data_IF_184601549947
#
_entry.id   IF_184601549947
#
_cell.length_a   1.000
_cell.length_b   1.000
_cell.length_c   1.000
_cell.angle_alpha   90.00
_cell.angle_beta   90.00
_cell.angle_gamma   90.00
#
_symmetry.space_group_name_H-M   'P 1'
#
loop_
_entity.id
_entity.type
_entity.pdbx_description
1 polymer ?
2 branched ?
3 non-polymer ?
4 non-polymer ?
5 non-polymer ?
6 water ?
#
# COMPACT_ATOMS: atom_id res chain seq x y z
N UNK A 9 14.37 -4.77 -27.83
CA UNK A 9 13.12 -4.55 -27.09
C UNK A 9 13.36 -4.63 -25.58
N UNK A 10 13.23 -3.48 -24.88
CA UNK A 10 13.41 -3.39 -23.43
C UNK A 10 12.31 -4.12 -22.67
N UNK A 11 12.65 -4.69 -21.50
CA UNK A 11 11.67 -5.36 -20.62
C UNK A 11 10.54 -4.42 -20.17
N UNK A 12 9.34 -4.97 -19.98
CA UNK A 12 8.19 -4.20 -19.51
C UNK A 12 7.62 -4.81 -18.25
N UNK A 13 7.09 -3.96 -17.38
CA UNK A 13 6.54 -4.36 -16.11
C UNK A 13 5.25 -3.60 -15.79
N UNK A 14 4.17 -4.36 -15.54
CA UNK A 14 2.88 -3.85 -15.06
C UNK A 14 2.74 -4.23 -13.58
N UNK A 15 2.57 -3.21 -12.72
CA UNK A 15 2.38 -3.38 -11.27
C UNK A 15 0.92 -3.06 -10.93
N UNK A 16 0.21 -4.04 -10.40
CA UNK A 16 -1.23 -3.93 -10.14
C UNK A 16 -1.46 -4.07 -8.66
N UNK A 17 -2.27 -3.18 -8.06
CA UNK A 17 -2.65 -3.28 -6.65
C UNK A 17 -4.15 -3.31 -6.55
N UNK A 18 -4.68 -4.35 -5.92
CA UNK A 18 -6.04 -4.36 -5.44
C UNK A 18 -6.02 -4.02 -3.95
N UNK A 19 -6.42 -2.80 -3.63
CA UNK A 19 -6.37 -2.29 -2.27
C UNK A 19 -6.99 -3.21 -1.22
N UNK A 20 -6.23 -3.51 -0.18
CA UNK A 20 -6.79 -4.16 1.00
C UNK A 20 -6.98 -5.66 0.86
N UNK A 21 -6.10 -6.28 0.07
CA UNK A 21 -6.19 -7.72 -0.23
C UNK A 21 -5.36 -8.49 0.81
N UNK A 22 -6.02 -8.84 1.90
CA UNK A 22 -5.44 -9.60 3.00
C UNK A 22 -4.94 -10.93 2.47
N UNK A 23 -3.71 -11.32 2.85
CA UNK A 23 -3.07 -12.51 2.30
C UNK A 23 -3.90 -13.77 2.47
N UNK A 24 -4.47 -13.99 3.65
CA UNK A 24 -5.20 -15.25 3.86
C UNK A 24 -6.56 -15.33 3.15
N UNK A 25 -6.97 -14.26 2.48
CA UNK A 25 -8.14 -14.39 1.61
C UNK A 25 -7.91 -15.53 0.61
N UNK A 26 -6.67 -15.70 0.16
CA UNK A 26 -6.35 -16.76 -0.80
C UNK A 26 -6.68 -18.17 -0.29
N UNK A 27 -6.63 -18.34 1.04
CA UNK A 27 -6.81 -19.64 1.66
C UNK A 27 -8.27 -19.92 2.00
N UNK A 28 -9.09 -18.87 1.98
CA UNK A 28 -10.46 -18.98 2.48
C UNK A 28 -11.54 -18.74 1.44
N UNK A 29 -11.14 -18.37 0.22
CA UNK A 29 -12.07 -18.14 -0.87
C UNK A 29 -11.48 -18.72 -2.14
N UNK A 30 -12.30 -18.88 -3.17
CA UNK A 30 -11.86 -19.47 -4.42
C UNK A 30 -11.47 -18.40 -5.43
N UNK A 31 -10.23 -18.46 -5.92
CA UNK A 31 -9.75 -17.53 -6.94
C UNK A 31 -9.24 -18.28 -8.15
N UNK A 32 -10.14 -18.80 -9.00
CA UNK A 32 -9.73 -19.59 -10.16
C UNK A 32 -8.84 -18.83 -11.14
N UNK A 33 -9.17 -17.57 -11.43
CA UNK A 33 -8.35 -16.78 -12.35
C UNK A 33 -6.98 -16.44 -11.77
N UNK A 34 -6.95 -16.02 -10.50
CA UNK A 34 -5.68 -15.69 -9.86
C UNK A 34 -4.81 -16.93 -9.72
N UNK A 35 -5.44 -18.06 -9.40
CA UNK A 35 -4.71 -19.32 -9.27
C UNK A 35 -4.12 -19.76 -10.60
N UNK A 36 -4.80 -19.48 -11.71
CA UNK A 36 -4.25 -19.74 -13.04
C UNK A 36 -3.05 -18.87 -13.33
N UNK A 37 -3.15 -17.58 -12.97
CA UNK A 37 -2.06 -16.62 -13.06
C UNK A 37 -0.85 -17.14 -12.29
N UNK A 38 -1.10 -17.60 -11.07
CA UNK A 38 -0.08 -18.12 -10.16
C UNK A 38 0.61 -19.38 -10.67
N UNK A 39 -0.15 -20.31 -11.23
CA UNK A 39 0.42 -21.61 -11.58
C UNK A 39 1.45 -21.52 -12.71
N UNK A 40 1.35 -20.48 -13.52
CA UNK A 40 2.33 -20.25 -14.57
C UNK A 40 3.34 -19.18 -14.15
N UNK A 41 3.33 -18.85 -12.86
CA UNK A 41 4.18 -17.80 -12.35
C UNK A 41 4.61 -18.09 -10.91
N UNK A 42 4.68 -17.03 -10.11
CA UNK A 42 5.13 -17.16 -8.73
C UNK A 42 4.13 -16.58 -7.76
N UNK A 43 4.13 -17.10 -6.54
CA UNK A 43 3.30 -16.57 -5.49
C UNK A 43 4.15 -16.43 -4.25
N UNK A 44 4.11 -15.23 -3.66
CA UNK A 44 4.60 -15.02 -2.30
C UNK A 44 3.37 -14.98 -1.38
N UNK A 45 3.28 -15.96 -0.48
CA UNK A 45 2.02 -16.22 0.25
C UNK A 45 1.59 -15.08 1.14
N UNK A 46 2.56 -14.41 1.74
CA UNK A 46 2.31 -13.22 2.54
C UNK A 46 3.52 -12.29 2.52
N UNK A 47 3.24 -11.00 2.40
CA UNK A 47 4.26 -9.98 2.36
C UNK A 47 4.21 -9.21 3.66
N UNK A 48 5.36 -9.06 4.33
CA UNK A 48 5.39 -8.24 5.55
C UNK A 48 5.46 -6.78 5.12
N UNK A 49 4.39 -6.05 5.36
CA UNK A 49 4.28 -4.67 4.90
C UNK A 49 4.86 -3.70 5.97
N UNK A 50 4.55 -2.40 5.88
CA UNK A 50 5.19 -1.42 6.74
C UNK A 50 4.18 -0.72 7.66
N UNK A 51 4.63 -0.37 8.85
CA UNK A 51 3.81 0.35 9.82
C UNK A 51 3.93 1.85 9.53
N UNK A 52 2.84 2.61 9.55
CA UNK A 52 1.49 2.12 9.79
C UNK A 52 0.87 1.49 8.55
N UNK A 53 -0.03 0.53 8.75
CA UNK A 53 -0.47 -0.30 7.63
C UNK A 53 -1.65 0.34 6.89
N UNK A 54 -1.42 1.54 6.37
CA UNK A 54 -2.46 2.30 5.66
C UNK A 54 -2.09 2.39 4.18
N UNK A 55 -3.02 2.91 3.39
CA UNK A 55 -2.93 2.86 1.93
C UNK A 55 -1.84 3.69 1.27
N UNK A 56 -1.83 4.99 1.52
CA UNK A 56 -0.84 5.84 0.87
C UNK A 56 0.57 5.46 1.34
N UNK A 57 0.77 5.24 2.65
CA UNK A 57 2.16 4.91 3.07
C UNK A 57 2.67 3.61 2.46
N UNK A 58 1.82 2.59 2.40
CA UNK A 58 2.31 1.31 1.85
C UNK A 58 2.47 1.30 0.34
N UNK A 59 1.57 1.95 -0.39
CA UNK A 59 1.79 2.06 -1.84
C UNK A 59 3.13 2.77 -2.14
N UNK A 60 3.47 3.80 -1.37
CA UNK A 60 4.72 4.51 -1.64
C UNK A 60 5.89 3.64 -1.28
N UNK A 61 5.78 2.87 -0.20
CA UNK A 61 6.84 1.92 0.11
C UNK A 61 7.12 0.91 -1.04
N UNK A 62 6.07 0.39 -1.68
CA UNK A 62 6.23 -0.54 -2.80
C UNK A 62 7.09 0.07 -3.90
N UNK A 63 6.82 1.33 -4.25
CA UNK A 63 7.51 1.95 -5.38
C UNK A 63 8.77 2.72 -4.98
N UNK A 64 9.15 2.70 -3.70
CA UNK A 64 10.39 3.34 -3.28
C UNK A 64 11.38 2.41 -2.56
N UNK A 65 10.88 1.28 -2.06
CA UNK A 65 11.66 0.39 -1.21
C UNK A 65 12.03 0.96 0.13
N UNK A 66 11.31 1.98 0.58
CA UNK A 66 11.64 2.69 1.83
C UNK A 66 10.60 2.50 2.92
N UNK A 67 11.05 2.47 4.17
CA UNK A 67 10.19 2.61 5.34
C UNK A 67 9.52 3.98 5.37
N UNK A 68 8.40 4.07 6.12
CA UNK A 68 7.61 5.30 6.09
C UNK A 68 8.35 6.52 6.66
N UNK A 69 9.15 6.34 7.72
CA UNK A 69 9.91 7.46 8.26
C UNK A 69 10.87 8.00 7.21
N UNK A 70 11.25 7.19 6.23
CA UNK A 70 12.20 7.63 5.21
C UNK A 70 11.53 8.24 3.99
N UNK A 71 10.43 7.66 3.51
CA UNK A 71 9.80 8.25 2.31
C UNK A 71 8.82 9.39 2.64
N UNK A 72 8.39 9.51 3.90
CA UNK A 72 7.68 10.70 4.34
C UNK A 72 6.17 10.67 4.26
N UNK A 73 5.63 9.62 3.65
CA UNK A 73 4.18 9.47 3.61
C UNK A 73 3.83 8.58 4.80
N UNK A 74 3.58 9.19 5.96
CA UNK A 74 3.50 8.39 7.19
C UNK A 74 2.07 8.07 7.61
N UNK A 75 1.10 8.60 6.87
CA UNK A 75 -0.31 8.29 7.13
C UNK A 75 -1.15 8.77 5.95
N UNK A 76 -2.43 8.41 5.95
CA UNK A 76 -3.35 8.95 4.97
C UNK A 76 -3.73 10.39 5.25
N UNK A 77 -3.56 10.83 6.50
CA UNK A 77 -3.74 12.22 6.90
C UNK A 77 -2.54 12.70 7.70
N UNK A 78 -1.95 13.80 7.26
CA UNK A 78 -0.76 14.35 7.92
C UNK A 78 -0.87 15.85 8.11
N UNK A 79 -0.06 16.34 9.03
CA UNK A 79 0.07 17.76 9.31
C UNK A 79 1.53 18.06 9.50
N UNK A 80 2.03 19.03 8.76
CA UNK A 80 3.41 19.46 8.94
C UNK A 80 3.41 20.78 9.71
N UNK A 81 3.83 20.75 10.97
CA UNK A 81 3.66 21.92 11.81
C UNK A 81 4.45 23.13 11.30
N UNK A 82 5.61 22.90 10.70
CA UNK A 82 6.44 24.01 10.25
C UNK A 82 5.80 24.79 9.10
N UNK A 83 5.43 24.09 8.02
CA UNK A 83 4.81 24.76 6.88
C UNK A 83 3.32 25.02 7.08
N UNK A 84 2.74 24.39 8.10
CA UNK A 84 1.28 24.35 8.34
C UNK A 84 0.47 23.60 7.28
N UNK A 85 1.14 22.83 6.42
CA UNK A 85 0.44 22.12 5.37
C UNK A 85 -0.31 20.89 5.87
N UNK A 86 -1.45 20.62 5.24
CA UNK A 86 -2.21 19.40 5.50
C UNK A 86 -2.23 18.48 4.27
N UNK A 87 -2.24 17.19 4.55
CA UNK A 87 -2.35 16.12 3.55
C UNK A 87 -3.56 15.28 3.87
N UNK A 88 -4.34 14.96 2.85
CA UNK A 88 -5.34 13.90 2.95
C UNK A 88 -5.38 13.23 1.59
N UNK A 89 -6.12 12.13 1.46
CA UNK A 89 -6.09 11.35 0.21
C UNK A 89 -6.58 12.16 -0.98
N UNK A 90 -7.64 12.94 -0.76
CA UNK A 90 -8.13 13.87 -1.78
C UNK A 90 -7.20 15.09 -1.95
N UNK A 91 -6.75 15.64 -0.83
CA UNK A 91 -5.85 16.81 -0.85
C UNK A 91 -4.38 16.38 -0.84
N UNK A 92 -3.94 15.76 -1.93
CA UNK A 92 -2.68 15.03 -1.92
C UNK A 92 -1.80 15.46 -3.08
N UNK A 93 -2.11 16.62 -3.67
CA UNK A 93 -1.44 16.99 -4.91
C UNK A 93 -0.24 17.94 -4.76
N UNK A 94 0.06 18.36 -3.55
CA UNK A 94 1.23 19.22 -3.32
C UNK A 94 2.48 18.34 -3.31
N UNK A 95 3.40 18.55 -4.28
CA UNK A 95 4.62 17.73 -4.38
C UNK A 95 5.43 17.67 -3.09
N UNK A 96 5.29 18.69 -2.25
CA UNK A 96 5.93 18.73 -0.92
C UNK A 96 5.83 17.38 -0.22
N UNK A 97 4.66 16.78 -0.31
CA UNK A 97 4.37 15.57 0.47
C UNK A 97 5.04 14.33 -0.10
N UNK A 98 5.40 14.37 -1.38
CA UNK A 98 5.93 13.20 -2.10
C UNK A 98 7.44 13.31 -2.33
N UNK A 99 8.00 14.50 -2.12
CA UNK A 99 9.35 14.78 -2.57
C UNK A 99 10.46 14.23 -1.69
N UNK A 100 10.10 13.58 -0.58
CA UNK A 100 11.15 13.02 0.26
C UNK A 100 11.77 11.75 -0.31
N UNK A 101 11.13 11.19 -1.34
CA UNK A 101 11.65 10.01 -2.02
C UNK A 101 11.53 10.20 -3.53
N UNK A 102 12.04 9.23 -4.29
CA UNK A 102 11.88 9.20 -5.74
C UNK A 102 11.30 7.83 -6.10
N UNK A 103 10.03 7.78 -6.51
CA UNK A 103 9.38 6.50 -6.84
C UNK A 103 9.84 5.93 -8.19
N UNK A 104 9.60 4.63 -8.39
CA UNK A 104 10.18 3.94 -9.54
C UNK A 104 9.69 4.50 -10.88
N UNK A 105 8.45 4.98 -10.94
CA UNK A 105 7.96 5.52 -12.22
C UNK A 105 8.72 6.77 -12.69
N UNK A 106 9.29 7.50 -11.73
CA UNK A 106 10.10 8.67 -12.06
C UNK A 106 11.46 8.25 -12.62
N UNK A 107 12.12 7.33 -11.92
CA UNK A 107 13.40 6.80 -12.40
C UNK A 107 13.24 6.19 -13.79
N UNK A 108 12.16 5.44 -13.99
CA UNK A 108 11.90 4.87 -15.31
C UNK A 108 11.66 5.96 -16.35
N UNK A 109 10.86 6.96 -16.02
CA UNK A 109 10.53 8.06 -16.95
C UNK A 109 11.76 8.87 -17.38
N UNK A 110 12.76 8.96 -16.51
CA UNK A 110 13.97 9.75 -16.76
C UNK A 110 14.95 9.07 -17.70
N UNK A 111 14.68 7.81 -18.04
CA UNK A 111 15.51 7.11 -18.98
C UNK A 111 15.11 7.53 -20.40
N UNK A 112 16.10 7.80 -21.24
CA UNK A 112 15.83 8.14 -22.63
C UNK A 112 15.13 6.99 -23.33
N UNK A 113 14.18 7.34 -24.20
CA UNK A 113 13.47 6.36 -25.02
C UNK A 113 12.61 5.41 -24.20
N UNK A 114 12.24 5.82 -22.99
CA UNK A 114 11.33 5.01 -22.19
C UNK A 114 10.32 5.88 -21.45
N UNK A 115 9.09 5.36 -21.32
CA UNK A 115 8.03 6.08 -20.64
C UNK A 115 7.43 5.28 -19.51
N UNK A 116 6.81 6.00 -18.59
CA UNK A 116 5.99 5.37 -17.56
C UNK A 116 4.51 5.67 -17.84
N UNK A 117 3.62 4.82 -17.33
CA UNK A 117 2.18 5.01 -17.47
C UNK A 117 1.49 4.67 -16.17
N UNK A 118 0.31 5.23 -15.93
CA UNK A 118 -0.36 5.03 -14.65
C UNK A 118 -1.87 5.09 -14.78
N UNK A 119 -2.55 4.20 -14.07
CA UNK A 119 -4.01 4.24 -14.00
C UNK A 119 -4.43 4.20 -12.53
N UNK A 120 -4.39 5.36 -11.88
CA UNK A 120 -5.03 5.61 -10.57
C UNK A 120 -4.19 5.29 -9.33
N UNK A 121 -2.91 4.95 -9.52
CA UNK A 121 -2.06 4.56 -8.40
C UNK A 121 -1.72 5.83 -7.62
N UNK A 122 -1.78 5.75 -6.27
CA UNK A 122 -1.53 6.92 -5.42
C UNK A 122 -0.23 7.66 -5.78
N UNK A 123 -0.37 8.97 -6.02
CA UNK A 123 0.76 9.82 -6.37
C UNK A 123 1.11 9.99 -7.84
N UNK A 124 0.54 9.15 -8.69
CA UNK A 124 0.94 9.15 -10.10
C UNK A 124 0.39 10.35 -10.84
N UNK A 125 -0.54 11.08 -10.22
CA UNK A 125 -1.04 12.32 -10.82
C UNK A 125 -0.39 13.56 -10.21
N UNK A 126 0.75 13.36 -9.57
CA UNK A 126 1.50 14.45 -8.95
C UNK A 126 2.91 14.50 -9.53
N UNK A 127 3.36 15.69 -9.95
CA UNK A 127 4.75 15.77 -10.41
C UNK A 127 5.68 15.62 -9.20
N UNK A 128 6.54 14.63 -9.26
CA UNK A 128 7.45 14.34 -8.15
C UNK A 128 8.87 14.59 -8.62
N UNK A 129 9.53 15.53 -7.95
CA UNK A 129 10.79 16.09 -8.43
C UNK A 129 10.65 16.54 -9.88
N UNK A 130 9.53 17.19 -10.15
CA UNK A 130 9.25 17.82 -11.46
C UNK A 130 9.01 16.80 -12.56
N UNK A 131 8.91 15.54 -12.20
CA UNK A 131 8.71 14.48 -13.18
C UNK A 131 7.36 13.82 -13.03
N UNK A 132 6.62 13.78 -14.14
CA UNK A 132 5.35 13.08 -14.18
C UNK A 132 5.39 12.03 -15.29
N UNK A 133 4.61 10.96 -15.12
CA UNK A 133 4.54 9.91 -16.12
C UNK A 133 3.97 10.44 -17.42
N UNK A 134 4.43 9.90 -18.54
CA UNK A 134 3.91 10.29 -19.86
C UNK A 134 2.41 10.19 -19.95
N UNK A 135 1.88 9.08 -19.45
CA UNK A 135 0.45 8.82 -19.41
C UNK A 135 0.04 8.61 -17.97
N UNK A 136 -0.94 9.36 -17.51
CA UNK A 136 -1.44 9.13 -16.14
C UNK A 136 -2.88 9.57 -16.08
N UNK A 137 -3.62 9.06 -15.10
CA UNK A 137 -5.01 9.46 -14.91
C UNK A 137 -5.13 10.25 -13.62
N UNK A 138 -5.80 11.40 -13.70
CA UNK A 138 -6.15 12.18 -12.52
C UNK A 138 -7.05 11.31 -11.64
N UNK A 139 -6.76 11.23 -10.35
CA UNK A 139 -7.52 10.30 -9.53
C UNK A 139 -9.02 10.56 -9.55
N UNK A 140 -9.76 9.51 -9.90
CA UNK A 140 -11.21 9.58 -9.99
C UNK A 140 -11.74 8.17 -9.76
N UNK A 141 -12.30 7.95 -8.56
CA UNK A 141 -12.72 6.61 -8.16
C UNK A 141 -13.87 6.03 -8.99
N UNK A 142 -14.54 6.89 -9.78
CA UNK A 142 -15.68 6.45 -10.59
C UNK A 142 -15.27 5.76 -11.88
N UNK A 143 -14.00 5.93 -12.28
CA UNK A 143 -13.53 5.33 -13.52
C UNK A 143 -13.53 3.80 -13.38
N UNK A 144 -14.16 3.12 -14.32
CA UNK A 144 -14.34 1.68 -14.20
C UNK A 144 -13.03 0.92 -14.29
N UNK A 145 -13.03 -0.32 -13.82
CA UNK A 145 -11.82 -1.14 -13.94
C UNK A 145 -11.52 -1.41 -15.41
N UNK A 146 -12.57 -1.63 -16.19
CA UNK A 146 -12.40 -1.87 -17.62
C UNK A 146 -11.65 -0.72 -18.30
N UNK A 147 -12.03 0.52 -17.98
CA UNK A 147 -11.35 1.68 -18.54
C UNK A 147 -9.88 1.72 -18.11
N UNK A 148 -9.65 1.46 -16.80
CA UNK A 148 -8.29 1.48 -16.28
C UNK A 148 -7.46 0.40 -16.97
N UNK A 149 -8.04 -0.80 -17.06
CA UNK A 149 -7.39 -1.95 -17.70
C UNK A 149 -7.08 -1.71 -19.16
N UNK A 150 -8.08 -1.23 -19.88
CA UNK A 150 -7.95 -1.09 -21.33
C UNK A 150 -6.91 -0.04 -21.68
N UNK A 151 -6.96 1.10 -21.00
CA UNK A 151 -5.98 2.17 -21.21
C UNK A 151 -4.56 1.83 -20.81
N UNK A 152 -4.39 1.17 -19.66
CA UNK A 152 -3.07 0.79 -19.21
C UNK A 152 -2.42 -0.24 -20.15
N UNK A 153 -3.20 -1.22 -20.61
CA UNK A 153 -2.67 -2.26 -21.47
C UNK A 153 -2.47 -1.75 -22.88
N UNK A 154 -3.32 -0.83 -23.32
CA UNK A 154 -3.11 -0.28 -24.65
C UNK A 154 -1.84 0.57 -24.66
N UNK A 155 -1.64 1.34 -23.60
CA UNK A 155 -0.43 2.15 -23.45
C UNK A 155 0.84 1.31 -23.45
N UNK A 156 0.82 0.20 -22.71
CA UNK A 156 1.96 -0.70 -22.70
C UNK A 156 2.23 -1.26 -24.08
N UNK A 157 1.16 -1.55 -24.82
CA UNK A 157 1.31 -2.29 -26.08
C UNK A 157 1.71 -1.38 -27.23
N UNK A 158 1.03 -0.24 -27.29
CA UNK A 158 1.32 0.78 -28.26
C UNK A 158 2.45 1.67 -27.73
N UNK A 159 2.24 2.98 -27.81
CA UNK A 159 3.19 3.97 -27.29
C UNK A 159 4.59 4.00 -27.89
N UNK A 160 5.07 5.22 -28.12
CA UNK A 160 6.40 5.46 -28.63
C UNK A 160 6.85 6.87 -28.22
N UNK A 161 7.93 6.97 -27.43
CA UNK A 161 8.80 5.91 -26.90
C UNK A 161 8.04 4.87 -26.07
N UNK A 162 8.58 3.63 -25.98
CA UNK A 162 7.82 2.53 -25.36
C UNK A 162 7.56 2.74 -23.87
N UNK A 163 6.39 2.28 -23.43
CA UNK A 163 6.05 2.29 -22.01
C UNK A 163 6.62 1.01 -21.41
N UNK A 164 7.51 1.17 -20.44
CA UNK A 164 8.23 0.05 -19.85
C UNK A 164 7.84 -0.18 -18.40
N UNK A 165 7.23 0.83 -17.77
CA UNK A 165 6.69 0.66 -16.42
C UNK A 165 5.29 1.26 -16.35
N UNK A 166 4.37 0.51 -15.77
CA UNK A 166 2.97 0.93 -15.69
C UNK A 166 2.39 0.52 -14.35
N UNK A 167 1.52 1.37 -13.80
CA UNK A 167 0.80 1.01 -12.58
C UNK A 167 -0.72 0.94 -12.82
N UNK A 168 -1.39 0.06 -12.07
CA UNK A 168 -2.84 -0.13 -12.18
C UNK A 168 -3.37 -0.33 -10.77
N UNK A 169 -4.38 0.47 -10.38
CA UNK A 169 -4.90 0.46 -9.02
C UNK A 169 -6.41 0.29 -8.99
N UNK A 170 -6.91 -0.43 -8.00
CA UNK A 170 -8.35 -0.64 -7.83
C UNK A 170 -8.67 -0.53 -6.34
N UNK A 171 -9.86 -0.02 -6.02
CA UNK A 171 -10.21 0.33 -4.64
C UNK A 171 -10.72 -0.82 -3.80
N UNK A 172 -11.06 -1.93 -4.46
CA UNK A 172 -11.53 -3.12 -3.76
C UNK A 172 -10.40 -4.17 -3.72
N UNK A 173 -10.40 -5.03 -2.69
CA UNK A 173 -11.49 -5.25 -1.72
C UNK A 173 -11.45 -4.41 -0.44
N UNK A 174 -10.62 -3.37 -0.41
CA UNK A 174 -10.53 -2.54 0.78
C UNK A 174 -11.87 -1.89 1.15
N UNK A 175 -12.50 -1.22 0.20
CA UNK A 175 -13.74 -0.50 0.45
C UNK A 175 -14.82 -1.39 1.10
N UNK A 176 -15.05 -2.57 0.50
CA UNK A 176 -16.07 -3.47 1.03
C UNK A 176 -15.61 -4.24 2.30
N UNK A 177 -14.30 -4.43 2.44
CA UNK A 177 -13.79 -5.01 3.68
C UNK A 177 -14.07 -4.11 4.86
N UNK A 178 -13.99 -2.79 4.66
CA UNK A 178 -14.35 -1.83 5.72
C UNK A 178 -15.83 -1.95 6.02
N UNK A 179 -16.64 -2.03 4.98
CA UNK A 179 -18.10 -2.09 5.13
C UNK A 179 -18.60 -3.31 5.89
N UNK A 180 -18.21 -4.50 5.42
CA UNK A 180 -18.69 -5.73 5.99
C UNK A 180 -17.86 -6.27 7.14
N UNK A 181 -16.55 -6.02 7.10
CA UNK A 181 -15.62 -6.71 7.98
C UNK A 181 -15.21 -8.05 7.39
N UNK A 182 -13.94 -8.46 7.57
CA UNK A 182 -13.43 -9.64 6.86
C UNK A 182 -14.03 -10.92 7.38
N UNK A 183 -14.66 -10.87 8.56
CA UNK A 183 -15.30 -12.07 9.10
C UNK A 183 -16.67 -12.34 8.50
N UNK A 184 -17.22 -11.38 7.75
CA UNK A 184 -18.49 -11.59 7.07
C UNK A 184 -18.26 -12.37 5.78
N UNK A 185 -18.22 -13.70 5.89
CA UNK A 185 -17.85 -14.51 4.72
C UNK A 185 -18.83 -14.40 3.56
N UNK A 186 -20.13 -14.36 3.85
CA UNK A 186 -21.11 -14.29 2.78
C UNK A 186 -20.89 -13.08 1.90
N UNK A 187 -20.76 -11.90 2.52
CA UNK A 187 -20.59 -10.69 1.75
C UNK A 187 -19.19 -10.54 1.15
N UNK A 188 -18.16 -10.92 1.90
CA UNK A 188 -16.79 -10.84 1.37
C UNK A 188 -16.56 -11.79 0.19
N UNK A 189 -17.23 -12.94 0.18
CA UNK A 189 -17.01 -13.89 -0.91
C UNK A 189 -17.50 -13.32 -2.25
N UNK A 190 -18.56 -12.52 -2.21
CA UNK A 190 -19.03 -11.82 -3.41
C UNK A 190 -18.08 -10.69 -3.83
N UNK A 191 -17.54 -10.00 -2.84
CA UNK A 191 -16.54 -8.96 -3.08
C UNK A 191 -15.32 -9.57 -3.76
N UNK A 192 -14.82 -10.65 -3.16
CA UNK A 192 -13.60 -11.27 -3.67
C UNK A 192 -13.79 -11.99 -5.01
N UNK A 193 -14.99 -12.52 -5.25
CA UNK A 193 -15.26 -13.15 -6.54
C UNK A 193 -15.13 -12.12 -7.66
N UNK A 194 -15.63 -10.90 -7.40
CA UNK A 194 -15.49 -9.80 -8.35
C UNK A 194 -14.02 -9.44 -8.62
N UNK A 195 -13.22 -9.41 -7.56
CA UNK A 195 -11.79 -9.18 -7.74
C UNK A 195 -11.19 -10.30 -8.61
N UNK A 196 -11.55 -11.55 -8.32
CA UNK A 196 -11.03 -12.64 -9.16
C UNK A 196 -11.43 -12.51 -10.62
N UNK A 197 -12.66 -12.08 -10.86
CA UNK A 197 -13.14 -11.82 -12.22
C UNK A 197 -12.35 -10.71 -12.91
N UNK A 198 -11.97 -9.69 -12.15
CA UNK A 198 -11.18 -8.61 -12.70
C UNK A 198 -9.80 -9.10 -13.07
N UNK A 199 -9.26 -10.00 -12.26
CA UNK A 199 -7.98 -10.62 -12.58
C UNK A 199 -8.10 -11.43 -13.88
N UNK A 200 -9.20 -12.15 -14.02
CA UNK A 200 -9.46 -12.84 -15.27
C UNK A 200 -9.54 -11.86 -16.43
N UNK A 201 -10.15 -10.69 -16.21
CA UNK A 201 -10.28 -9.69 -17.28
C UNK A 201 -8.91 -9.16 -17.68
N UNK A 202 -8.04 -9.01 -16.68
CA UNK A 202 -6.67 -8.61 -16.92
C UNK A 202 -5.92 -9.64 -17.78
N UNK A 203 -5.99 -10.91 -17.39
CA UNK A 203 -5.27 -11.94 -18.15
C UNK A 203 -5.81 -12.05 -19.58
N UNK A 204 -7.14 -12.11 -19.72
CA UNK A 204 -7.79 -12.26 -21.02
C UNK A 204 -7.36 -11.13 -21.95
N UNK A 205 -7.27 -9.94 -21.40
CA UNK A 205 -6.89 -8.73 -22.13
C UNK A 205 -5.45 -8.81 -22.58
N UNK A 206 -4.57 -9.26 -21.68
CA UNK A 206 -3.15 -9.40 -22.01
C UNK A 206 -2.97 -10.42 -23.13
N UNK A 207 -3.74 -11.50 -23.07
CA UNK A 207 -3.63 -12.55 -24.09
C UNK A 207 -4.13 -12.04 -25.42
N UNK A 208 -5.25 -11.32 -25.40
CA UNK A 208 -5.86 -10.82 -26.62
C UNK A 208 -4.91 -9.87 -27.37
N UNK A 209 -4.16 -9.06 -26.62
CA UNK A 209 -3.22 -8.12 -27.21
C UNK A 209 -1.84 -8.75 -27.45
N UNK A 210 -1.69 -10.01 -27.06
CA UNK A 210 -0.42 -10.72 -27.21
C UNK A 210 0.68 -10.20 -26.30
N UNK A 211 0.28 -9.71 -25.13
CA UNK A 211 1.22 -9.19 -24.12
C UNK A 211 1.54 -10.25 -23.09
N UNK A 212 0.71 -11.28 -23.03
CA UNK A 212 0.75 -12.24 -21.93
C UNK A 212 2.07 -13.00 -21.82
N UNK A 213 2.68 -13.33 -22.95
CA UNK A 213 3.94 -14.07 -22.89
C UNK A 213 5.17 -13.19 -22.62
N UNK A 214 5.08 -11.88 -22.89
CA UNK A 214 6.28 -11.03 -22.83
C UNK A 214 6.26 -9.90 -21.80
N UNK A 215 5.11 -9.69 -21.18
CA UNK A 215 5.00 -8.65 -20.17
C UNK A 215 5.16 -9.26 -18.79
N UNK A 216 5.95 -8.59 -17.96
CA UNK A 216 6.05 -8.93 -16.53
C UNK A 216 4.93 -8.26 -15.80
N UNK A 217 4.16 -9.04 -15.04
CA UNK A 217 3.03 -8.52 -14.27
C UNK A 217 3.14 -8.95 -12.82
N UNK A 218 3.02 -7.97 -11.92
CA UNK A 218 2.98 -8.20 -10.48
C UNK A 218 1.60 -7.79 -10.01
N UNK A 219 0.91 -8.71 -9.35
CA UNK A 219 -0.38 -8.41 -8.72
C UNK A 219 -0.13 -8.48 -7.22
N UNK A 220 -0.43 -7.39 -6.51
CA UNK A 220 -0.14 -7.35 -5.08
C UNK A 220 -1.12 -6.40 -4.40
N UNK A 221 -0.80 -5.99 -3.18
CA UNK A 221 -1.67 -5.09 -2.44
C UNK A 221 -0.88 -4.37 -1.36
N UNK A 222 -1.57 -3.54 -0.61
CA UNK A 222 -0.90 -2.68 0.35
C UNK A 222 -1.00 -3.15 1.80
N UNK A 223 -2.05 -3.92 2.11
CA UNK A 223 -2.32 -4.34 3.49
C UNK A 223 -3.57 -5.18 3.48
N UNK A 224 -3.88 -5.75 4.65
CA UNK A 224 -5.05 -6.57 4.84
C UNK A 224 -6.15 -5.84 5.56
N UNK A 225 -6.83 -6.56 6.46
CA UNK A 225 -8.06 -6.05 7.10
C UNK A 225 -8.32 -6.92 8.31
N UNK A 226 -8.84 -6.33 9.38
CA UNK A 226 -9.22 -7.13 10.56
C UNK A 226 -10.58 -6.64 11.10
N UNK A 227 -11.28 -7.53 11.80
CA UNK A 227 -12.64 -7.24 12.28
C UNK A 227 -12.62 -6.31 13.49
N UNK A 228 -13.52 -5.35 13.45
CA UNK A 228 -13.74 -4.41 14.54
C UNK A 228 -15.10 -4.68 15.17
N UNK A 229 -15.33 -4.14 16.36
CA UNK A 229 -16.51 -4.49 17.13
C UNK A 229 -16.87 -3.42 18.15
N UNK A 230 -18.16 -3.31 18.45
CA UNK A 230 -18.59 -2.36 19.45
C UNK A 230 -18.11 -2.75 20.85
N UNK A 231 -17.66 -4.00 21.00
CA UNK A 231 -17.07 -4.47 22.25
C UNK A 231 -15.60 -4.09 22.39
N UNK A 232 -15.03 -3.51 21.33
CA UNK A 232 -13.60 -3.18 21.32
C UNK A 232 -13.34 -1.74 20.90
N UNK A 233 -13.86 -0.80 21.71
CA UNK A 233 -13.75 0.62 21.41
C UNK A 233 -12.98 1.30 22.52
N UNK A 234 -12.14 2.27 22.13
CA UNK A 234 -11.43 3.14 23.06
C UNK A 234 -11.89 4.58 22.75
N UNK A 235 -12.69 5.18 23.62
CA UNK A 235 -13.21 6.52 23.38
C UNK A 235 -12.30 7.59 23.99
N UNK A 236 -11.59 8.33 23.14
CA UNK A 236 -10.70 9.39 23.61
C UNK A 236 -11.43 10.44 24.44
N UNK A 237 -12.68 10.71 24.06
CA UNK A 237 -13.46 11.73 24.74
C UNK A 237 -13.75 11.34 26.19
N UNK A 238 -13.65 10.05 26.49
CA UNK A 238 -13.86 9.59 27.87
C UNK A 238 -12.60 9.72 28.71
N UNK A 239 -11.48 9.99 28.05
CA UNK A 239 -10.15 9.95 28.66
C UNK A 239 -9.50 11.31 28.75
N UNK A 240 -9.80 12.20 27.82
CA UNK A 240 -9.12 13.48 27.76
C UNK A 240 -9.95 14.53 27.03
N UNK A 241 -9.96 15.75 27.54
CA UNK A 241 -10.73 16.81 26.91
C UNK A 241 -10.12 17.26 25.60
N UNK A 242 -10.99 17.60 24.66
CA UNK A 242 -10.65 18.10 23.33
C UNK A 242 -9.66 19.25 23.33
N UNK A 243 -9.71 20.07 24.37
CA UNK A 243 -8.96 21.31 24.38
C UNK A 243 -7.47 21.07 24.62
N UNK A 244 -7.13 19.84 24.96
CA UNK A 244 -5.75 19.49 25.32
C UNK A 244 -4.88 19.15 24.11
N UNK A 245 -5.50 18.87 22.97
CA UNK A 245 -4.77 18.35 21.83
C UNK A 245 -5.49 18.54 20.51
N UNK A 246 -4.73 18.40 19.43
CA UNK A 246 -5.30 18.41 18.10
C UNK A 246 -5.12 17.00 17.56
N UNK A 247 -6.18 16.45 16.99
CA UNK A 247 -6.16 15.10 16.42
C UNK A 247 -5.82 15.19 14.95
N UNK A 248 -4.68 14.62 14.56
CA UNK A 248 -4.23 14.65 13.18
C UNK A 248 -4.73 13.40 12.41
N UNK A 249 -4.85 12.26 13.09
CA UNK A 249 -5.31 11.01 12.47
C UNK A 249 -5.89 10.21 13.60
N UNK A 250 -6.93 9.41 13.35
CA UNK A 250 -7.68 8.82 14.46
C UNK A 250 -7.41 7.34 14.78
N UNK A 251 -7.75 6.43 13.87
CA UNK A 251 -7.71 5.00 14.24
C UNK A 251 -7.17 4.12 13.13
N UNK A 252 -6.44 3.06 13.49
CA UNK A 252 -6.12 2.60 14.86
C UNK A 252 -4.80 3.16 15.36
N UNK A 253 -4.18 4.06 14.60
CA UNK A 253 -2.98 4.75 15.07
C UNK A 253 -3.36 6.22 15.10
N UNK A 254 -3.61 6.72 16.32
CA UNK A 254 -3.96 8.12 16.51
C UNK A 254 -2.69 8.93 16.55
N UNK A 255 -2.70 10.03 15.80
CA UNK A 255 -1.58 10.99 15.80
C UNK A 255 -2.02 12.21 16.57
N UNK A 256 -1.36 12.45 17.71
CA UNK A 256 -1.81 13.41 18.71
C UNK A 256 -0.82 14.56 18.80
N UNK A 257 -1.31 15.77 18.55
CA UNK A 257 -0.50 16.99 18.68
C UNK A 257 -0.96 17.78 19.90
N UNK A 258 -0.19 17.71 20.99
CA UNK A 258 -0.59 18.40 22.22
C UNK A 258 -0.72 19.92 22.05
N UNK A 259 -1.71 20.52 22.70
CA UNK A 259 -1.93 21.97 22.68
C UNK A 259 -1.36 22.58 23.94
N UNK A 260 -1.28 21.76 24.98
CA UNK A 260 -0.68 22.17 26.25
C UNK A 260 0.53 21.27 26.53
N UNK A 261 1.04 21.30 27.76
CA UNK A 261 2.17 20.45 28.17
C UNK A 261 2.01 19.01 27.69
N UNK A 262 2.98 18.53 26.91
CA UNK A 262 2.91 17.18 26.37
C UNK A 262 2.83 16.14 27.49
N UNK A 263 3.56 16.41 28.58
CA UNK A 263 3.59 15.49 29.71
C UNK A 263 2.20 15.25 30.31
N UNK A 264 1.42 16.32 30.42
CA UNK A 264 0.03 16.24 30.88
C UNK A 264 -0.86 15.43 29.93
N UNK A 265 -0.75 15.68 28.63
CA UNK A 265 -1.53 14.91 27.67
C UNK A 265 -1.16 13.43 27.74
N UNK A 266 0.15 13.16 27.81
CA UNK A 266 0.66 11.80 27.91
C UNK A 266 0.13 11.09 29.15
N UNK A 267 0.09 11.79 30.28
CA UNK A 267 -0.32 11.18 31.54
C UNK A 267 -1.79 10.75 31.53
N UNK A 268 -2.63 11.53 30.85
CA UNK A 268 -4.02 11.12 30.69
C UNK A 268 -4.18 9.96 29.70
N UNK A 269 -3.53 10.08 28.54
CA UNK A 269 -3.69 9.09 27.50
C UNK A 269 -3.12 7.71 27.89
N UNK A 270 -2.05 7.69 28.69
CA UNK A 270 -1.42 6.43 29.07
C UNK A 270 -2.28 5.66 30.08
N UNK A 271 -3.29 6.35 30.63
CA UNK A 271 -4.20 5.76 31.60
C UNK A 271 -5.62 5.66 31.07
N UNK A 272 -5.73 5.42 29.77
CA UNK A 272 -7.03 5.42 29.10
C UNK A 272 -7.56 4.00 28.83
N UNK A 273 -6.75 3.14 28.23
CA UNK A 273 -7.17 1.77 27.93
C UNK A 273 -5.97 0.83 27.86
N UNK A 274 -6.08 -0.36 28.47
CA UNK A 274 -5.01 -1.34 28.32
C UNK A 274 -4.94 -1.94 26.91
N UNK A 275 -5.93 -1.62 26.07
CA UNK A 275 -5.95 -2.14 24.70
C UNK A 275 -5.32 -1.25 23.66
N UNK A 276 -4.51 -0.30 24.11
CA UNK A 276 -3.62 0.39 23.19
C UNK A 276 -2.29 0.65 23.89
N UNK A 277 -1.26 0.88 23.09
CA UNK A 277 0.03 1.36 23.56
C UNK A 277 0.10 2.85 23.27
N UNK A 278 0.56 3.63 24.24
CA UNK A 278 0.67 5.07 24.07
C UNK A 278 2.16 5.40 24.07
N UNK A 279 2.65 5.96 22.97
CA UNK A 279 4.08 6.26 22.84
C UNK A 279 4.38 7.75 22.68
N UNK A 280 5.28 8.27 23.52
CA UNK A 280 6.01 9.46 23.13
C UNK A 280 6.76 9.12 21.85
N UNK A 281 6.85 10.08 20.94
CA UNK A 281 7.50 9.87 19.64
C UNK A 281 8.87 9.19 19.80
N UNK A 282 9.64 9.64 20.77
CA UNK A 282 10.96 9.05 20.99
C UNK A 282 10.95 7.64 21.58
N UNK A 283 9.78 7.15 21.98
CA UNK A 283 9.66 5.79 22.52
C UNK A 283 8.99 4.82 21.55
N UNK A 284 8.71 5.26 20.32
CA UNK A 284 8.04 4.40 19.37
C UNK A 284 9.01 3.25 19.08
N UNK A 285 8.51 2.00 19.14
CA UNK A 285 9.41 0.84 18.95
C UNK A 285 10.22 0.91 17.67
N UNK A 286 11.52 0.64 17.79
CA UNK A 286 12.40 0.60 16.63
C UNK A 286 11.92 -0.31 15.49
N UNK A 287 11.24 -1.39 15.84
CA UNK A 287 10.85 -2.40 14.87
C UNK A 287 9.85 -1.82 13.84
N UNK A 288 9.25 -0.68 14.18
CA UNK A 288 8.25 -0.05 13.30
C UNK A 288 8.87 0.86 12.24
N UNK A 289 10.12 1.29 12.43
CA UNK A 289 10.76 2.25 11.50
C UNK A 289 9.85 3.46 11.27
N UNK A 290 9.39 4.02 12.38
CA UNK A 290 8.34 5.02 12.36
C UNK A 290 8.63 6.09 13.39
N UNK A 291 9.83 6.64 13.34
CA UNK A 291 10.22 7.67 14.28
C UNK A 291 10.85 8.88 13.61
N UNK A 292 11.78 8.63 12.68
CA UNK A 292 12.66 9.70 12.26
C UNK A 292 12.11 10.54 11.11
N UNK A 293 11.05 11.27 11.41
CA UNK A 293 10.40 12.14 10.43
C UNK A 293 9.56 13.19 11.15
N UNK A 294 9.69 14.45 10.73
CA UNK A 294 8.99 15.55 11.37
C UNK A 294 7.48 15.46 11.21
N UNK A 295 7.02 14.59 10.32
CA UNK A 295 5.59 14.43 10.08
C UNK A 295 4.95 13.47 11.07
N UNK A 296 5.77 12.83 11.90
CA UNK A 296 5.28 11.99 12.98
C UNK A 296 5.07 12.86 14.21
N UNK A 297 3.87 12.83 14.79
CA UNK A 297 3.46 13.76 15.83
C UNK A 297 4.10 13.42 17.17
N UNK A 298 4.06 14.35 18.15
CA UNK A 298 4.71 14.13 19.45
C UNK A 298 4.25 12.92 20.26
N UNK A 299 3.02 12.43 20.03
CA UNK A 299 2.48 11.26 20.71
C UNK A 299 1.71 10.44 19.71
N UNK A 300 1.87 9.12 19.71
CA UNK A 300 0.98 8.27 18.92
C UNK A 300 0.36 7.20 19.79
N UNK A 301 -0.87 6.85 19.44
CA UNK A 301 -1.65 5.83 20.14
C UNK A 301 -1.82 4.66 19.19
N UNK A 302 -1.42 3.47 19.59
CA UNK A 302 -1.50 2.34 18.70
C UNK A 302 -2.47 1.33 19.30
N UNK A 303 -3.65 1.17 18.70
CA UNK A 303 -4.64 0.22 19.24
C UNK A 303 -4.25 -1.23 18.93
N UNK A 304 -4.46 -2.13 19.91
CA UNK A 304 -4.31 -3.55 19.68
C UNK A 304 -5.21 -4.02 18.53
N UNK A 305 -4.80 -5.11 17.88
CA UNK A 305 -5.58 -5.70 16.78
C UNK A 305 -7.08 -5.81 17.06
N UNK A 306 -7.89 -5.25 16.17
CA UNK A 306 -9.33 -5.36 16.30
C UNK A 306 -9.98 -4.33 17.20
N UNK A 307 -9.17 -3.47 17.82
CA UNK A 307 -9.69 -2.35 18.64
C UNK A 307 -9.71 -1.06 17.81
N UNK A 308 -10.70 -0.21 18.09
CA UNK A 308 -10.93 1.02 17.33
C UNK A 308 -10.87 2.20 18.29
N UNK A 309 -10.08 3.21 17.95
CA UNK A 309 -10.04 4.46 18.70
C UNK A 309 -11.17 5.33 18.15
N UNK A 310 -12.03 5.82 19.04
CA UNK A 310 -13.16 6.64 18.60
C UNK A 310 -13.27 7.98 19.33
N UNK A 311 -14.06 8.87 18.74
CA UNK A 311 -14.55 10.05 19.42
C UNK A 311 -16.03 9.80 19.65
N UNK A 312 -16.72 10.73 20.29
CA UNK A 312 -18.15 10.50 20.60
C UNK A 312 -19.04 10.15 19.40
N UNK A 313 -18.78 10.76 18.24
CA UNK A 313 -19.65 10.59 17.09
C UNK A 313 -19.05 9.77 15.94
N UNK A 314 -17.86 9.20 16.15
CA UNK A 314 -17.19 8.43 15.09
C UNK A 314 -18.06 7.31 14.57
N UNK A 315 -18.13 7.20 13.25
CA UNK A 315 -18.98 6.19 12.62
C UNK A 315 -18.46 4.76 12.80
N UNK A 316 -19.40 3.83 12.87
CA UNK A 316 -19.08 2.40 12.85
C UNK A 316 -18.37 1.99 11.58
N UNK A 317 -17.32 1.17 11.74
CA UNK A 317 -16.58 0.63 10.60
C UNK A 317 -16.18 -0.80 10.98
N UNK A 318 -16.84 -1.80 10.38
CA UNK A 318 -16.67 -3.20 10.78
C UNK A 318 -15.30 -3.82 10.44
N UNK A 319 -14.62 -3.28 9.43
CA UNK A 319 -13.26 -3.72 9.12
C UNK A 319 -12.29 -2.54 9.17
N UNK A 320 -11.06 -2.78 9.62
CA UNK A 320 -10.05 -1.75 9.55
C UNK A 320 -8.65 -2.31 9.42
N UNK A 321 -7.73 -1.41 9.06
CA UNK A 321 -6.31 -1.74 8.99
C UNK A 321 -5.52 -0.54 9.48
N UNK A 322 -4.22 -0.71 9.65
CA UNK A 322 -3.36 0.35 10.18
C UNK A 322 -2.49 -0.18 11.31
N UNK A 323 -2.91 -1.34 11.84
CA UNK A 323 -2.27 -1.99 13.00
C UNK A 323 -0.82 -2.43 12.76
N UNK A 324 -0.18 -2.83 13.85
CA UNK A 324 1.12 -3.49 13.85
C UNK A 324 1.32 -4.34 12.59
N UNK A 325 2.41 -4.05 11.86
CA UNK A 325 2.69 -4.67 10.58
C UNK A 325 3.22 -6.07 10.74
N UNK A 326 3.38 -6.51 11.98
CA UNK A 326 3.73 -7.90 12.22
C UNK A 326 2.52 -8.86 12.24
N UNK A 327 1.32 -8.29 12.35
CA UNK A 327 0.10 -9.08 12.38
C UNK A 327 -0.24 -9.69 11.01
N UNK A 328 -0.44 -11.02 10.95
CA UNK A 328 -0.80 -11.66 9.67
C UNK A 328 -2.04 -11.03 9.01
N UNK A 329 -3.00 -10.57 9.80
CA UNK A 329 -4.21 -9.95 9.26
C UNK A 329 -3.90 -8.69 8.44
N UNK A 330 -2.76 -8.06 8.71
CA UNK A 330 -2.40 -6.86 7.99
C UNK A 330 -1.61 -7.09 6.72
N UNK A 331 -1.16 -8.32 6.49
CA UNK A 331 -0.26 -8.57 5.36
C UNK A 331 -1.02 -8.79 4.08
N UNK A 332 -0.54 -8.19 2.97
CA UNK A 332 -1.04 -8.55 1.63
C UNK A 332 -0.29 -9.78 1.08
N UNK A 333 -0.51 -10.13 -0.18
CA UNK A 333 0.24 -11.20 -0.83
C UNK A 333 0.91 -10.59 -2.06
N UNK A 334 1.74 -11.36 -2.76
CA UNK A 334 2.22 -10.95 -4.08
C UNK A 334 2.22 -12.13 -5.03
N UNK A 335 1.82 -11.90 -6.28
CA UNK A 335 1.96 -12.91 -7.32
C UNK A 335 2.51 -12.23 -8.56
N UNK A 336 3.14 -13.02 -9.43
CA UNK A 336 3.74 -12.45 -10.63
C UNK A 336 3.84 -13.47 -11.74
N UNK A 337 3.84 -12.97 -12.96
CA UNK A 337 3.96 -13.79 -14.15
C UNK A 337 4.72 -13.01 -15.22
N UNK A 338 5.56 -13.71 -15.97
CA UNK A 338 6.21 -13.13 -17.13
C UNK A 338 7.61 -13.65 -17.34
N UNK A 339 8.29 -13.18 -18.38
CA UNK A 339 9.61 -13.68 -18.77
C UNK A 339 10.64 -13.65 -17.63
N UNK A 340 10.50 -12.72 -16.69
CA UNK A 340 11.48 -12.59 -15.62
C UNK A 340 11.23 -13.57 -14.47
N UNK A 341 10.05 -14.17 -14.46
CA UNK A 341 9.60 -14.96 -13.30
C UNK A 341 9.53 -16.46 -13.56
N UNK A 342 9.85 -17.25 -12.54
CA UNK A 342 9.76 -18.70 -12.62
C UNK A 342 8.31 -19.12 -12.83
N UNK A 343 8.09 -20.35 -13.30
CA UNK A 343 6.76 -20.90 -13.51
C UNK A 343 6.45 -21.90 -12.40
N UNK A 344 5.36 -21.66 -11.67
CA UNK A 344 4.89 -22.60 -10.67
C UNK A 344 5.70 -22.62 -9.38
N UNK A 345 6.32 -21.50 -9.03
CA UNK A 345 7.09 -21.42 -7.79
C UNK A 345 6.30 -20.72 -6.70
N UNK A 346 6.41 -21.24 -5.48
CA UNK A 346 5.72 -20.62 -4.36
C UNK A 346 6.69 -20.39 -3.19
N UNK A 347 6.61 -19.21 -2.59
CA UNK A 347 7.54 -18.77 -1.56
C UNK A 347 6.74 -18.22 -0.39
N UNK A 348 7.18 -18.50 0.83
CA UNK A 348 6.52 -18.06 2.06
C UNK A 348 6.30 -16.54 2.18
N UNK A 349 7.39 -15.77 2.16
CA UNK A 349 7.30 -14.36 2.50
C UNK A 349 8.44 -13.52 1.93
N UNK A 350 8.16 -12.25 1.68
CA UNK A 350 9.19 -11.26 1.45
C UNK A 350 8.71 -10.01 2.19
N UNK A 351 9.57 -9.01 2.30
CA UNK A 351 9.18 -7.72 2.87
C UNK A 351 8.71 -6.78 1.76
N UNK A 352 7.78 -5.88 2.07
CA UNK A 352 7.21 -5.05 1.01
C UNK A 352 8.28 -4.15 0.39
N UNK A 353 9.30 -3.79 1.17
CA UNK A 353 10.38 -2.95 0.66
C UNK A 353 11.36 -3.69 -0.28
N UNK A 354 11.16 -5.01 -0.43
CA UNK A 354 12.02 -5.81 -1.28
C UNK A 354 11.53 -5.74 -2.73
N UNK A 355 10.26 -5.33 -2.91
CA UNK A 355 9.69 -5.32 -4.24
C UNK A 355 10.44 -4.33 -5.15
N UNK A 356 10.80 -3.19 -4.59
CA UNK A 356 11.52 -2.15 -5.32
C UNK A 356 12.85 -2.59 -5.94
N UNK A 357 13.77 -3.13 -5.14
CA UNK A 357 15.02 -3.56 -5.80
C UNK A 357 14.76 -4.65 -6.85
N UNK A 358 13.74 -5.46 -6.63
CA UNK A 358 13.39 -6.50 -7.60
C UNK A 358 12.94 -5.87 -8.92
N UNK A 359 12.03 -4.91 -8.83
CA UNK A 359 11.52 -4.22 -10.02
C UNK A 359 12.60 -3.44 -10.77
N UNK A 360 13.48 -2.76 -10.05
CA UNK A 360 14.59 -2.08 -10.72
C UNK A 360 15.44 -3.09 -11.49
N UNK A 361 15.68 -4.25 -10.89
CA UNK A 361 16.46 -5.28 -11.57
C UNK A 361 15.82 -5.73 -12.89
N UNK A 362 14.52 -6.04 -12.85
CA UNK A 362 13.78 -6.51 -14.02
C UNK A 362 13.84 -5.46 -15.11
N UNK A 363 13.78 -4.20 -14.72
CA UNK A 363 13.72 -3.09 -15.67
C UNK A 363 15.08 -2.53 -16.07
N UNK A 364 16.14 -3.02 -15.42
CA UNK A 364 17.47 -2.48 -15.67
C UNK A 364 17.65 -1.03 -15.23
N UNK A 365 17.05 -0.69 -14.09
CA UNK A 365 17.19 0.65 -13.52
C UNK A 365 18.13 0.62 -12.34
N UNK A 366 18.84 1.72 -12.12
CA UNK A 366 19.67 1.89 -10.94
C UNK A 366 18.79 2.25 -9.77
N UNK A 367 18.69 1.37 -8.77
CA UNK A 367 17.85 1.68 -7.61
C UNK A 367 18.44 2.82 -6.79
N UNK A 368 17.58 3.68 -6.25
CA UNK A 368 18.01 4.64 -5.25
C UNK A 368 18.27 3.88 -3.96
N UNK A 369 19.09 4.45 -3.05
CA UNK A 369 19.33 3.77 -1.77
C UNK A 369 17.99 3.42 -1.12
N UNK A 370 17.87 2.21 -0.58
CA UNK A 370 16.58 1.79 -0.06
C UNK A 370 16.74 0.80 1.09
N UNK A 371 15.61 0.34 1.62
CA UNK A 371 15.66 -0.52 2.79
C UNK A 371 15.38 -1.97 2.46
N UNK A 372 15.19 -2.25 1.17
CA UNK A 372 14.90 -3.59 0.71
C UNK A 372 16.12 -4.47 0.55
N UNK A 373 15.87 -5.77 0.44
CA UNK A 373 16.95 -6.75 0.28
C UNK A 373 16.65 -7.57 -0.96
N UNK A 374 17.41 -7.32 -2.03
CA UNK A 374 17.18 -8.01 -3.31
C UNK A 374 17.25 -9.53 -3.14
N UNK A 375 18.17 -9.98 -2.29
CA UNK A 375 18.30 -11.40 -2.00
C UNK A 375 17.00 -12.12 -1.67
N UNK A 376 16.07 -11.42 -1.00
CA UNK A 376 14.81 -12.03 -0.59
C UNK A 376 13.95 -12.42 -1.80
N UNK A 377 14.22 -11.82 -2.95
CA UNK A 377 13.37 -12.02 -4.12
C UNK A 377 14.01 -12.89 -5.20
N UNK A 378 15.26 -13.32 -4.98
CA UNK A 378 16.00 -14.07 -6.00
C UNK A 378 15.33 -15.36 -6.45
N UNK A 379 14.68 -16.06 -5.52
CA UNK A 379 14.01 -17.31 -5.88
C UNK A 379 12.82 -17.12 -6.82
N UNK A 380 12.34 -15.88 -6.95
CA UNK A 380 11.22 -15.58 -7.83
C UNK A 380 11.67 -15.40 -9.27
N UNK A 381 12.97 -15.12 -9.45
CA UNK A 381 13.48 -14.65 -10.74
C UNK A 381 14.29 -15.69 -11.53
N UNK A 382 13.98 -15.81 -12.81
CA UNK A 382 14.62 -16.82 -13.67
C UNK A 382 16.14 -16.68 -13.81
N UNK A 383 16.65 -15.45 -13.77
CA UNK A 383 18.09 -15.25 -14.01
C UNK A 383 18.94 -15.38 -12.74
N UNK A 384 18.31 -15.75 -11.63
CA UNK A 384 18.97 -15.68 -10.33
C UNK A 384 19.20 -17.03 -9.65
N UNK A 385 20.29 -17.12 -8.90
CA UNK A 385 20.54 -18.29 -8.06
C UNK A 385 19.47 -18.35 -6.98
N UNK A 386 18.88 -19.52 -6.75
CA UNK A 386 17.96 -19.72 -5.64
C UNK A 386 18.58 -20.61 -4.59
N UNK A 387 19.07 -20.02 -3.50
CA UNK A 387 19.75 -20.80 -2.49
C UNK A 387 18.73 -21.52 -1.62
#
# INVERSE_FOLDING_TARGET
FRSDSSSSLPPKLLLVSFDGFRADYLKNYEFPHLQNFIKEGVLVEHVKNVFITKTFPNHYSIVTGLYEESHGIVANSMYDAVTKKHFSDSNDKDPFWWNEAVPIWVTNQLQENRSSAAAMWPGTDVPIHDTISSYFMNYNSSVSFEERLNNITMWLNNSNPPVTFATLYWEEPDASGHKYGPEDKENMSRVLKKIDDLIGDLVQRLKMLGLWENLNVIITSDHGMTQCSQDRLINLDSCIDHSYYTLIDLSPVAAILPKINRTEVYNKLKNCSPHMNVYLKEDIPNRFYYQHNDRIQPIILVADEGWTIVLNESSQKLGDHGYDNSLPSMHPFLAAHGPAFHKGYKHSTINIVDIYPMMCHILGLKPHPNNGTFGHTKCLLVDQWCINLPEALINENLYFQ
#
